data_IF_228910064489
#
_entry.id   IF_228910064489
#
_cell.length_a   1.000
_cell.length_b   1.000
_cell.length_c   1.000
_cell.angle_alpha   90.00
_cell.angle_beta   90.00
_cell.angle_gamma   90.00
#
_symmetry.space_group_name_H-M   'P 1'
#
loop_
_entity.id
_entity.type
_entity.pdbx_description
1 polymer ?
#
# COMPACT_ATOMS: atom_id res chain seq x y z
N UNK A 1 -19.41 25.05 8.93
CA UNK A 1 -19.93 25.03 7.81
C UNK A 1 -19.97 26.58 7.56
N UNK A 2 -19.22 26.80 6.88
CA UNK A 2 -19.52 28.15 6.07
C UNK A 2 -20.20 28.04 4.81
N UNK A 3 -20.91 29.07 4.36
CA UNK A 3 -21.43 29.67 3.32
C UNK A 3 -20.79 29.12 2.22
N UNK A 4 -19.71 28.97 2.25
CA UNK A 4 -18.71 28.40 1.44
C UNK A 4 -18.75 26.83 1.46
N UNK A 5 -18.32 26.98 2.42
CA UNK A 5 -18.48 25.01 2.46
C UNK A 5 -19.64 24.49 2.12
N UNK A 6 -21.14 25.30 2.56
CA UNK A 6 -22.16 24.36 2.36
C UNK A 6 -22.62 24.76 0.53
N UNK A 7 -22.10 25.60 -0.03
CA UNK A 7 -22.35 25.81 -1.70
C UNK A 7 -21.11 24.32 -2.26
N UNK A 8 -20.51 24.39 -1.27
CA UNK A 8 -19.11 23.02 -2.01
C UNK A 8 -19.72 21.69 -1.64
N UNK A 9 -20.42 21.65 -0.44
CA UNK A 9 -21.38 20.31 -0.08
C UNK A 9 -22.45 20.31 -1.01
N UNK A 10 -23.21 21.22 -1.30
CA UNK A 10 -24.37 21.20 -1.99
C UNK A 10 -24.61 21.33 -3.68
N UNK A 11 -23.82 21.96 -4.21
CA UNK A 11 -23.72 22.04 -6.06
C UNK A 11 -22.75 21.69 -6.10
N UNK A 12 -21.22 20.98 -5.86
CA UNK A 12 -20.81 20.65 -5.96
C UNK A 12 -20.25 19.10 -6.31
N UNK A 13 -20.83 18.63 -4.78
CA UNK A 13 -19.99 17.61 -4.00
C UNK A 13 -18.79 17.35 -3.47
N UNK A 14 -18.25 18.86 -3.24
CA UNK A 14 -16.99 18.77 -2.55
C UNK A 14 -17.21 19.11 -0.87
N UNK A 15 -16.57 18.15 -0.58
CA UNK A 15 -16.87 17.73 1.31
C UNK A 15 -15.57 18.30 1.75
N UNK A 16 -15.02 19.78 2.21
CA UNK A 16 -14.11 21.00 2.35
C UNK A 16 -14.28 20.78 3.65
N UNK A 17 -14.64 20.40 5.00
CA UNK A 17 -14.89 20.14 6.27
C UNK A 17 -14.63 18.74 6.49
N UNK A 18 -14.27 17.60 5.53
CA UNK A 18 -14.14 16.08 6.05
C UNK A 18 -12.60 15.73 5.28
N UNK A 19 -12.14 14.83 6.04
CA UNK A 19 -10.92 14.29 5.44
C UNK A 19 -10.71 13.18 5.04
N UNK A 20 -10.18 12.48 3.70
CA UNK A 20 -9.65 11.44 3.38
C UNK A 20 -8.20 10.98 3.48
N UNK A 21 -8.21 9.64 4.01
CA UNK A 21 -6.41 8.98 3.53
C UNK A 21 -6.85 8.00 3.10
N UNK A 22 -5.86 7.63 2.26
CA UNK A 22 -5.52 6.90 1.36
C UNK A 22 -3.60 7.23 1.04
N UNK A 23 -3.08 5.89 0.33
CA UNK A 23 -1.65 5.94 0.38
C UNK A 23 -1.06 7.12 -0.46
N UNK A 24 -1.60 7.61 -1.29
CA UNK A 24 -1.52 8.92 -2.08
C UNK A 24 -1.84 10.00 -1.56
N UNK A 25 -2.98 10.39 -0.23
CA UNK A 25 -4.32 11.25 -0.46
C UNK A 25 -4.10 11.15 1.35
N UNK A 26 -4.26 12.28 2.52
CA UNK A 26 -3.58 12.66 3.05
C UNK A 26 -4.10 14.35 3.84
N UNK A 27 -5.37 14.64 3.56
CA UNK A 27 -5.69 16.13 3.34
C UNK A 27 -7.43 15.86 4.26
N UNK A 28 -7.69 17.32 4.41
CA UNK A 28 -9.08 17.67 4.10
C UNK A 28 -9.49 18.44 2.81
N UNK A 29 -10.80 17.97 2.72
CA UNK A 29 -11.52 18.76 1.29
C UNK A 29 -11.36 17.33 0.06
N UNK A 30 -12.73 16.99 -0.23
CA UNK A 30 -12.54 16.15 -1.42
C UNK A 30 -13.74 16.09 -2.21
N UNK A 31 -13.80 16.14 -3.60
CA UNK A 31 -15.14 15.81 -3.87
C UNK A 31 -15.55 14.09 -3.97
N UNK A 32 -16.76 13.88 -3.89
CA UNK A 32 -17.51 12.71 -3.70
C UNK A 32 -17.08 11.38 -4.66
N UNK A 33 -16.60 11.74 -5.91
CA UNK A 33 -16.43 11.05 -6.63
C UNK A 33 -14.64 9.98 -6.49
N UNK A 34 -13.97 10.86 -5.66
CA UNK A 34 -12.63 10.59 -4.87
C UNK A 34 -13.21 9.40 -4.48
N UNK A 35 -14.58 8.98 -3.14
CA UNK A 35 -14.49 7.71 -2.61
C UNK A 35 -14.38 6.59 -3.93
N UNK A 36 -15.20 6.98 -5.28
CA UNK A 36 -15.36 6.07 -6.36
C UNK A 36 -13.96 5.84 -7.02
N UNK A 37 -13.18 6.64 -7.40
CA UNK A 37 -11.60 6.37 -7.53
C UNK A 37 -10.83 5.36 -6.80
N UNK A 38 -11.10 5.82 -5.32
CA UNK A 38 -9.56 5.68 -4.32
C UNK A 38 -10.39 4.02 -4.43
N UNK A 39 -11.65 3.36 -3.68
CA UNK A 39 -12.50 2.16 -3.86
C UNK A 39 -11.79 1.64 -5.47
N UNK A 40 -11.84 2.08 -6.51
CA UNK A 40 -11.43 1.40 -7.93
C UNK A 40 -10.13 1.16 -7.56
N UNK A 41 -9.38 1.80 -6.95
CA UNK A 41 -7.43 1.79 -7.23
C UNK A 41 -7.16 0.87 -6.44
N UNK A 42 -8.28 0.66 -5.32
CA UNK A 42 -8.46 -0.55 -4.06
C UNK A 42 -8.56 -2.23 -4.87
N UNK A 43 -9.58 -2.10 -5.81
CA UNK A 43 -10.10 -2.95 -6.32
C UNK A 43 -9.22 -3.43 -7.48
N UNK A 44 -8.62 -2.96 -8.13
CA UNK A 44 -7.69 -2.85 -8.98
C UNK A 44 -6.00 -3.16 -8.91
N UNK A 45 -5.85 -2.90 -7.17
CA UNK A 45 -4.76 -3.50 -6.16
C UNK A 45 -3.20 -2.99 -6.21
N UNK A 46 -4.04 -0.95 -6.21
CA UNK A 46 -3.04 -0.24 -6.16
C UNK A 46 -3.01 -0.12 -4.77
N UNK A 47 -4.07 0.93 -4.37
CA UNK A 47 -4.56 0.33 -2.87
C UNK A 47 -4.60 -0.53 -1.75
N UNK A 48 -4.29 -0.49 -1.09
CA UNK A 48 -4.34 -1.63 0.38
C UNK A 48 -5.50 -0.69 1.83
N UNK A 49 -5.70 0.36 1.43
CA UNK A 49 -6.91 0.98 1.89
C UNK A 49 -7.48 2.33 1.90
N UNK A 50 -8.74 2.81 2.80
CA UNK A 50 -8.73 3.96 2.72
C UNK A 50 -9.34 4.66 3.94
N UNK A 51 -9.77 5.80 4.48
CA UNK A 51 -10.23 6.32 5.53
C UNK A 51 -10.70 7.50 5.29
N UNK A 52 -12.20 8.00 5.94
CA UNK A 52 -12.99 9.41 5.91
C UNK A 52 -13.28 9.30 7.35
N UNK A 53 -13.20 10.37 7.76
CA UNK A 53 -13.24 11.58 8.83
C UNK A 53 -14.13 12.41 8.75
N UNK A 54 -15.56 12.33 9.18
CA UNK A 54 -16.70 13.65 9.74
C UNK A 54 -15.59 14.67 10.11
N UNK A 55 -16.23 15.87 10.11
CA UNK A 55 -15.90 17.22 11.05
C UNK A 55 -16.09 17.34 12.51
N UNK A 56 -17.43 16.44 12.11
CA UNK A 56 -17.75 15.83 13.72
C UNK A 56 -18.59 14.36 13.87
N UNK A 57 -18.55 14.04 14.58
CA UNK A 57 -19.44 12.18 15.10
C UNK A 57 -20.28 12.82 14.57
N UNK A 58 -20.63 11.17 13.84
CA UNK A 58 -21.73 10.90 13.25
C UNK A 58 -22.46 9.55 13.84
N UNK A 59 -23.80 9.19 14.61
CA UNK A 59 -24.10 8.63 15.42
C UNK A 59 -22.88 7.70 16.35
N UNK A 60 -22.01 9.11 16.85
CA UNK A 60 -20.74 8.15 17.70
C UNK A 60 -19.56 7.83 16.90
N UNK A 61 -19.69 7.76 15.45
CA UNK A 61 -18.87 7.55 14.61
C UNK A 61 -17.67 8.87 13.84
N UNK A 62 -16.55 8.66 14.65
CA UNK A 62 -15.44 9.07 14.24
C UNK A 62 -14.47 8.91 12.92
N UNK A 63 -14.49 7.91 12.36
CA UNK A 63 -14.10 7.39 11.50
C UNK A 63 -14.87 6.49 10.74
N UNK A 64 -14.74 6.41 9.22
CA UNK A 64 -15.49 5.06 8.11
C UNK A 64 -13.61 4.68 7.46
N UNK A 65 -13.40 3.42 7.54
CA UNK A 65 -12.10 2.86 6.91
C UNK A 65 -12.90 1.78 6.42
N UNK A 66 -12.06 1.65 4.68
CA UNK A 66 -12.11 0.27 4.04
C UNK A 66 -10.70 -0.41 3.81
N UNK A 67 -10.48 -1.55 3.85
CA UNK A 67 -9.39 -2.10 3.85
C UNK A 67 -9.48 -3.17 2.70
N UNK A 68 -8.75 -3.70 1.89
CA UNK A 68 -8.42 -4.80 0.99
C UNK A 68 -8.88 -5.87 1.88
N UNK A 69 -9.79 -6.97 1.22
CA UNK A 69 -10.62 -7.81 1.87
C UNK A 69 -8.99 -8.89 2.14
N UNK A 70 -9.81 -10.56 2.71
CA UNK A 70 -9.29 -11.45 1.79
C UNK A 70 -8.83 -12.20 0.48
N UNK A 71 -10.41 -11.85 0.15
CA UNK A 71 -10.36 -12.24 -1.39
C UNK A 71 -10.26 -10.61 -2.04
N UNK A 72 -9.67 -10.76 -3.41
CA UNK A 72 -9.44 -9.52 -4.50
C UNK A 72 -10.90 -8.73 -5.08
N UNK A 73 -12.24 -9.34 -4.58
CA UNK A 73 -13.11 -8.89 -5.21
C UNK A 73 -14.09 -8.15 -3.51
N UNK A 74 -13.57 -8.19 -2.57
CA UNK A 74 -13.75 -7.95 -1.32
C UNK A 74 -13.21 -6.44 -0.44
N UNK A 75 -14.01 -5.90 0.55
CA UNK A 75 -13.24 -5.18 1.20
C UNK A 75 -14.19 -5.30 2.68
N UNK A 76 -12.97 -5.30 3.61
CA UNK A 76 -13.76 -5.01 4.99
C UNK A 76 -13.95 -3.33 5.19
N UNK A 77 -15.29 -3.12 6.27
CA UNK A 77 -15.35 -1.96 6.38
C UNK A 77 -15.38 -1.81 7.58
N UNK A 78 -14.42 -0.64 8.24
CA UNK A 78 -14.45 -0.96 10.02
C UNK A 78 -15.13 0.99 10.42
N UNK A 79 -15.48 0.68 11.76
CA UNK A 79 -16.56 2.05 12.00
C UNK A 79 -15.67 2.07 13.85
N UNK A 80 -14.91 2.97 13.66
CA UNK A 80 -14.60 3.78 14.84
C UNK A 80 -15.94 4.35 15.17
N UNK A 81 -16.47 4.34 16.58
CA UNK A 81 -17.44 4.39 16.81
C UNK A 81 -17.52 4.51 18.77
N UNK A 82 -17.92 5.71 19.45
CA UNK A 82 -17.70 5.55 20.66
C UNK A 82 -16.26 5.23 21.58
N UNK A 83 -14.88 5.05 21.09
CA UNK A 83 -13.88 4.90 21.05
C UNK A 83 -13.85 3.06 21.08
N UNK A 84 -15.08 2.48 20.59
CA UNK A 84 -14.84 1.12 20.16
C UNK A 84 -14.43 0.56 18.57
N UNK A 85 -13.72 0.24 18.18
CA UNK A 85 -13.84 -0.36 16.63
C UNK A 85 -14.86 -1.51 16.33
N UNK A 86 -15.79 -1.54 15.16
CA UNK A 86 -16.78 -2.32 14.44
C UNK A 86 -16.26 -2.50 13.38
N UNK A 87 -16.59 -3.66 12.51
CA UNK A 87 -15.72 -4.55 11.55
C UNK A 87 -17.40 -5.12 10.51
N UNK A 88 -17.22 -4.95 9.51
CA UNK A 88 -18.06 -5.66 8.23
C UNK A 88 -17.38 -6.33 7.58
N UNK A 89 -17.40 -7.47 7.55
CA UNK A 89 -16.47 -8.55 6.72
C UNK A 89 -17.16 -8.49 5.28
N UNK A 90 -15.53 -9.06 4.49
CA UNK A 90 -15.86 -8.85 2.59
C UNK A 90 -17.32 -8.37 1.91
N UNK A 91 -17.14 -7.41 2.27
CA UNK A 91 -17.84 -6.16 1.65
C UNK A 91 -17.90 -6.00 0.15
N UNK A 92 -18.56 -5.70 -0.82
CA UNK A 92 -18.35 -6.08 -2.46
C UNK A 92 -17.85 -4.67 -2.88
N UNK A 93 -16.98 -4.19 -3.22
CA UNK A 93 -16.48 -3.31 -4.08
C UNK A 93 -18.04 -1.69 -4.39
N UNK A 94 -18.92 -2.41 -4.98
CA UNK A 94 -20.07 -1.76 -5.63
C UNK A 94 -20.87 -1.17 -4.26
N UNK A 95 -21.13 -1.95 -3.34
CA UNK A 95 -21.44 -1.57 -1.98
C UNK A 95 -20.69 -1.03 -0.71
N UNK A 96 -19.61 -0.71 -0.78
CA UNK A 96 -18.66 -0.03 -0.19
C UNK A 96 -19.16 0.76 -0.37
N UNK A 97 -18.89 1.80 -1.90
CA UNK A 97 -19.19 2.95 -2.33
C UNK A 97 -20.72 3.49 -1.84
N UNK A 98 -21.75 2.68 -2.23
CA UNK A 98 -22.89 2.86 -1.51
C UNK A 98 -23.03 3.54 -0.44
N UNK A 99 -22.32 2.82 0.54
CA UNK A 99 -22.12 2.79 2.39
C UNK A 99 -21.50 3.75 2.41
N UNK A 100 -19.84 3.72 1.86
CA UNK A 100 -19.37 5.18 2.23
C UNK A 100 -19.75 6.72 1.32
N UNK A 101 -20.33 6.64 0.65
CA UNK A 101 -21.15 7.32 -0.06
C UNK A 101 -22.13 7.65 0.37
N UNK A 102 -23.51 7.34 1.22
CA UNK A 102 -23.79 7.25 2.02
C UNK A 102 -23.81 8.28 3.33
N UNK A 103 -22.73 7.53 4.10
CA UNK A 103 -21.54 8.02 5.35
C UNK A 103 -21.57 9.56 5.20
N UNK A 104 -20.93 9.48 3.79
CA UNK A 104 -20.37 11.15 3.61
C UNK A 104 -21.44 12.39 2.84
N UNK A 105 -22.69 11.98 2.01
CA UNK A 105 -23.73 12.37 1.72
C UNK A 105 -24.68 12.48 2.50
N UNK A 106 -25.46 11.41 3.33
CA UNK A 106 -26.56 11.62 4.10
C UNK A 106 -26.07 11.69 5.66
N UNK A 107 -25.02 11.52 6.12
CA UNK A 107 -24.48 11.74 7.72
C UNK A 107 -25.17 10.10 8.10
N UNK A 108 -25.15 8.97 7.78
CA UNK A 108 -25.95 7.56 7.70
C UNK A 108 -24.80 7.02 8.26
N UNK A 109 -24.24 6.02 9.34
CA UNK A 109 -24.04 4.69 9.11
C UNK A 109 -25.10 3.15 8.56
N UNK A 110 -23.99 2.17 8.00
CA UNK A 110 -24.69 0.92 7.82
C UNK A 110 -25.72 0.81 9.35
N UNK A 111 -26.54 -0.47 8.59
CA UNK A 111 -27.22 -0.92 9.55
C UNK A 111 -26.67 -1.47 10.61
N UNK A 112 -26.79 -1.59 12.02
CA UNK A 112 -26.14 -2.16 13.08
C UNK A 112 -26.37 -3.90 13.16
N UNK A 113 -27.29 -4.21 12.59
CA UNK A 113 -27.13 -5.85 12.54
C UNK A 113 -25.80 -6.25 11.30
N UNK A 114 -25.26 -4.79 10.89
CA UNK A 114 -24.34 -5.78 9.73
C UNK A 114 -22.69 -5.55 10.06
N UNK A 115 -22.30 -4.95 11.42
CA UNK A 115 -21.23 -4.89 12.17
C UNK A 115 -21.38 -5.56 13.00
N UNK A 116 -19.93 -6.09 13.14
CA UNK A 116 -19.78 -6.62 15.13
C UNK A 116 -18.64 -5.87 15.83
N UNK A 117 -18.84 -5.83 16.75
CA UNK A 117 -17.71 -5.32 17.44
C UNK A 117 -16.21 -5.92 17.48
N UNK A 118 -15.26 -5.60 17.33
CA UNK A 118 -13.94 -6.01 17.56
C UNK A 118 -12.78 -5.39 18.25
N UNK A 119 -11.92 -5.99 18.54
CA UNK A 119 -11.01 -5.16 18.62
C UNK A 119 -10.31 -4.35 17.61
N UNK A 120 -10.35 -3.26 17.93
CA UNK A 120 -9.25 -2.19 17.56
C UNK A 120 -8.32 -2.72 16.69
N UNK A 121 -7.59 -2.32 15.41
CA UNK A 121 -7.15 -2.99 14.68
C UNK A 121 -5.50 -2.82 15.24
N UNK A 122 -4.70 -3.94 16.12
CA UNK A 122 -3.88 -3.66 17.07
C UNK A 122 -2.67 -3.60 16.47
N UNK A 123 -1.99 -2.55 16.36
CA UNK A 123 -0.20 -2.30 15.74
C UNK A 123 0.51 -3.46 16.34
N UNK A 124 0.36 -3.94 17.92
CA UNK A 124 0.97 -5.07 18.20
C UNK A 124 0.98 -6.42 17.12
N UNK A 125 -0.45 -6.84 16.73
CA UNK A 125 -0.80 -7.71 16.11
C UNK A 125 -0.52 -7.74 14.45
N UNK A 126 0.21 -6.65 14.22
CA UNK A 126 1.08 -6.18 12.98
C UNK A 126 2.39 -6.73 12.82
N UNK A 127 2.82 -6.46 14.47
CA UNK A 127 4.46 -6.89 14.67
C UNK A 127 4.90 -8.02 14.34
N UNK A 128 4.49 -9.42 14.31
CA UNK A 128 4.73 -10.61 13.63
C UNK A 128 5.44 -10.61 12.41
N UNK A 129 3.64 -9.93 11.83
CA UNK A 129 3.89 -9.65 9.98
C UNK A 129 5.44 -9.05 9.80
N UNK A 130 5.38 -7.75 10.02
CA UNK A 130 6.47 -7.00 9.90
C UNK A 130 7.81 -7.43 10.29
N UNK A 131 8.32 -8.20 11.31
CA UNK A 131 9.11 -8.88 11.64
C UNK A 131 9.23 -9.76 10.84
N UNK A 132 8.73 -10.69 10.69
CA UNK A 132 8.72 -11.86 9.28
C UNK A 132 9.08 -10.99 7.74
N UNK A 133 8.55 -10.17 7.43
CA UNK A 133 8.56 -9.43 6.32
C UNK A 133 10.15 -8.37 6.21
N UNK A 134 10.72 -8.33 7.39
CA UNK A 134 11.79 -7.53 7.73
C UNK A 134 12.88 -8.92 7.64
N UNK A 135 12.42 -9.60 8.34
CA UNK A 135 13.53 -10.94 8.02
C UNK A 135 13.88 -11.24 6.80
N UNK A 136 12.68 -11.78 6.31
CA UNK A 136 12.67 -12.10 4.37
C UNK A 136 13.66 -10.72 3.62
N UNK A 137 13.47 -9.72 3.48
CA UNK A 137 13.83 -8.78 2.74
C UNK A 137 15.69 -8.51 3.23
N UNK A 138 15.69 -8.81 4.44
CA UNK A 138 17.06 -8.15 5.13
C UNK A 138 17.77 -9.67 4.81
N UNK A 139 17.61 -10.79 4.75
CA UNK A 139 18.07 -12.14 4.56
C UNK A 139 18.56 -12.52 6.00
N UNK A 140 18.56 -11.92 6.59
CA UNK A 140 19.03 -11.80 8.04
C UNK A 140 18.13 -11.39 9.38
N UNK A 141 17.89 -12.22 9.96
CA UNK A 141 17.33 -12.34 10.86
C UNK A 141 17.43 -11.66 12.91
N UNK A 142 19.29 -11.24 12.68
CA UNK A 142 19.80 -10.58 13.44
C UNK A 142 19.60 -9.06 13.02
N UNK A 143 19.75 -8.73 11.64
CA UNK A 143 19.35 -7.44 11.35
C UNK A 143 18.19 -7.60 11.34
N UNK A 144 17.24 -7.85 10.82
CA UNK A 144 15.36 -7.73 10.99
C UNK A 144 15.54 -7.12 12.72
N UNK A 145 16.01 -8.41 13.47
CA UNK A 145 16.04 -8.25 15.05
C UNK A 145 16.40 -6.80 15.87
N UNK A 146 17.68 -6.04 14.91
CA UNK A 146 17.87 -4.77 15.14
C UNK A 146 16.62 -3.68 14.98
N UNK A 147 16.46 -3.78 13.71
CA UNK A 147 15.52 -2.96 12.97
C UNK A 147 14.04 -2.95 14.19
N UNK A 148 13.51 -4.54 14.36
CA UNK A 148 12.18 -4.74 14.79
C UNK A 148 12.51 -3.94 16.57
N UNK A 149 13.59 -3.67 16.76
CA UNK A 149 14.07 -3.08 18.68
C UNK A 149 13.78 -1.47 17.97
N UNK A 150 14.06 -0.79 17.09
CA UNK A 150 14.45 0.62 16.83
C UNK A 150 12.94 0.77 16.39
N UNK A 151 12.24 -0.26 15.83
CA UNK A 151 10.27 0.30 15.32
C UNK A 151 9.62 0.35 16.31
N UNK A 152 8.89 1.26 16.07
CA UNK A 152 7.82 1.44 17.38
C UNK A 152 6.61 0.57 17.49
N UNK A 153 6.04 0.85 16.69
CA UNK A 153 4.67 0.12 16.15
C UNK A 153 3.62 -0.06 17.37
N UNK A 154 2.93 1.62 17.39
CA UNK A 154 1.73 1.80 18.36
C UNK A 154 0.79 2.37 17.68
N UNK A 155 0.55 2.85 16.54
CA UNK A 155 -0.17 3.18 15.54
C UNK A 155 0.05 3.07 14.00
N UNK A 156 -1.02 3.88 13.11
CA UNK A 156 -0.34 3.18 11.64
C UNK A 156 0.70 4.91 10.94
N UNK A 157 0.32 5.25 11.90
CA UNK A 157 1.54 6.54 11.57
C UNK A 157 2.92 6.09 12.09
N UNK A 158 3.08 5.59 13.05
CA UNK A 158 4.17 4.70 13.48
C UNK A 158 4.80 3.20 12.81
N UNK A 159 3.49 2.92 11.96
CA UNK A 159 4.02 2.15 11.06
C UNK A 159 4.18 2.29 9.96
N UNK A 160 3.73 3.52 8.71
CA UNK A 160 3.93 4.66 8.08
C UNK A 160 5.72 4.96 8.32
N UNK A 161 5.96 5.56 9.23
CA UNK A 161 7.31 5.30 9.61
C UNK A 161 8.18 4.07 9.50
N UNK A 162 7.94 3.60 10.07
CA UNK A 162 8.24 1.98 10.03
C UNK A 162 8.58 1.17 8.82
N UNK A 163 7.45 1.61 8.10
CA UNK A 163 7.70 1.05 6.63
C UNK A 163 8.87 1.75 5.90
N UNK A 164 8.65 3.44 5.94
CA UNK A 164 10.02 3.81 5.06
C UNK A 164 11.67 3.79 5.99
N UNK A 165 11.71 3.66 7.24
CA UNK A 165 12.51 2.98 7.77
C UNK A 165 12.93 1.82 7.18
N UNK A 166 12.22 0.75 6.70
CA UNK A 166 12.92 -0.59 6.26
C UNK A 166 13.45 -0.48 4.65
N UNK A 167 12.67 0.41 4.31
CA UNK A 167 12.99 0.99 2.42
C UNK A 167 14.52 1.29 2.94
N UNK A 168 14.58 2.32 3.47
CA UNK A 168 15.61 3.06 4.00
C UNK A 168 17.15 2.13 4.10
N UNK A 169 16.69 1.05 4.97
CA UNK A 169 17.47 0.01 5.46
C UNK A 169 18.34 -0.84 4.30
N UNK A 170 17.09 -0.98 3.33
CA UNK A 170 17.29 -1.94 2.38
C UNK A 170 18.17 -1.34 1.39
N UNK A 171 18.18 -0.06 0.91
CA UNK A 171 18.96 0.89 -0.01
C UNK A 171 20.29 0.79 0.70
N UNK A 172 20.50 1.23 1.98
CA UNK A 172 21.51 1.46 2.46
C UNK A 172 22.61 0.13 2.70
N UNK A 173 21.65 -1.07 2.51
CA UNK A 173 22.41 -2.12 2.71
C UNK A 173 22.66 -2.90 0.51
N UNK A 174 22.14 -2.46 -0.16
CA UNK A 174 22.08 -2.42 -1.78
C UNK A 174 21.07 -3.55 -2.01
N UNK A 175 20.31 -4.27 -0.99
CA UNK A 175 18.98 -5.06 -1.17
C UNK A 175 18.18 -4.46 -1.91
N UNK A 176 17.35 -3.47 -1.61
CA UNK A 176 16.69 -2.41 -2.70
C UNK A 176 17.74 -0.99 -3.66
N UNK A 177 17.08 -0.18 -4.59
CA UNK A 177 17.79 0.35 -5.18
C UNK A 177 16.60 1.60 -5.45
N UNK A 178 16.96 2.46 -5.17
CA UNK A 178 16.01 3.93 -5.66
C UNK A 178 15.87 4.29 -6.88
N UNK A 179 15.09 3.95 -8.51
CA UNK A 179 15.09 4.82 -9.51
C UNK A 179 14.06 5.72 -9.38
N UNK A 180 14.12 7.03 -10.24
CA UNK A 180 13.32 7.94 -10.36
C UNK A 180 12.09 7.31 -11.64
N UNK A 181 11.05 7.20 -11.66
CA UNK A 181 10.47 6.90 -13.16
C UNK A 181 11.30 7.52 -14.24
N UNK A 182 11.81 8.68 -14.44
CA UNK A 182 12.73 8.52 -15.34
C UNK A 182 13.77 8.72 -15.24
N UNK A 183 14.26 7.12 -14.81
CA UNK A 183 15.64 7.13 -14.75
C UNK A 183 16.19 6.81 -16.75
N UNK A 184 17.29 6.87 -17.36
CA UNK A 184 17.48 6.10 -18.39
C UNK A 184 17.58 4.70 -18.61
N UNK A 185 17.73 4.17 -19.66
CA UNK A 185 18.07 2.69 -19.38
C UNK A 185 19.52 2.34 -18.82
N UNK A 186 20.32 2.77 -19.29
CA UNK A 186 21.88 2.59 -18.44
C UNK A 186 21.70 2.62 -16.87
N UNK A 187 21.26 3.13 -15.99
CA UNK A 187 20.89 3.48 -15.05
C UNK A 187 20.32 2.62 -14.74
N UNK A 188 18.62 2.27 -15.61
CA UNK A 188 18.16 0.96 -14.73
C UNK A 188 18.96 -0.12 -14.86
N UNK A 189 20.00 -0.40 -15.95
CA UNK A 189 20.46 -1.66 -16.64
C UNK A 189 21.62 -1.59 -15.25
N UNK A 190 22.31 -0.61 -14.81
CA UNK A 190 23.61 -0.21 -13.98
C UNK A 190 22.86 -0.93 -12.61
N UNK A 191 21.60 -0.36 -12.17
CA UNK A 191 21.08 -0.51 -10.64
C UNK A 191 20.64 -1.88 -10.49
N UNK A 192 19.80 -2.40 -11.49
CA UNK A 192 19.01 -3.99 -11.22
C UNK A 192 20.32 -4.78 -11.37
N UNK A 193 21.89 -4.72 -12.22
CA UNK A 193 22.53 -5.53 -12.18
C UNK A 193 23.61 -5.48 -10.78
N UNK A 194 23.73 -4.11 -9.99
CA UNK A 194 23.82 -3.98 -8.68
C UNK A 194 23.07 -5.17 -7.97
N UNK A 195 22.09 -5.46 -7.84
CA UNK A 195 20.84 -6.22 -7.10
C UNK A 195 21.00 -7.47 -7.34
N UNK A 196 21.21 -8.10 -8.27
CA UNK A 196 22.17 -9.48 -8.94
C UNK A 196 23.53 -9.78 -8.11
N UNK A 197 24.01 -8.69 -8.46
CA UNK A 197 25.49 -9.13 -7.63
C UNK A 197 25.98 -9.15 -6.70
N UNK A 198 24.60 -8.39 -5.78
CA UNK A 198 24.60 -8.28 -3.32
C UNK A 198 24.16 -9.93 -3.58
N UNK A 199 23.08 -10.20 -4.44
CA UNK A 199 22.36 -11.58 -3.65
C UNK A 199 23.33 -12.46 -4.37
N UNK A 200 24.79 -12.44 -5.29
CA UNK A 200 25.29 -13.39 -6.05
C UNK A 200 24.84 -14.37 -6.72
N UNK A 201 23.75 -13.76 -7.62
CA UNK A 201 22.58 -14.45 -7.88
C UNK A 201 23.45 -14.97 -9.55
N UNK A 202 24.44 -13.80 -9.89
CA UNK A 202 25.20 -14.04 -11.44
C UNK A 202 25.75 -15.04 -11.68
N UNK A 203 26.07 -16.14 -10.85
CA UNK A 203 26.71 -17.54 -11.07
C UNK A 203 25.71 -18.70 -10.91
N UNK A 204 24.19 -18.34 -10.58
CA UNK A 204 23.73 -19.74 -10.61
C UNK A 204 22.35 -19.93 -11.43
N UNK A 205 21.71 -18.71 -11.69
CA UNK A 205 20.26 -18.74 -12.10
C UNK A 205 19.80 -18.23 -13.19
N UNK A 206 20.70 -18.05 -14.08
CA UNK A 206 20.80 -17.10 -15.63
C UNK A 206 20.35 -15.45 -15.61
N UNK A 207 20.38 -15.54 -14.07
CA UNK A 207 19.87 -13.68 -13.81
C UNK A 207 20.75 -12.94 -14.78
N UNK A 208 21.14 -12.54 -15.96
CA UNK A 208 21.39 -12.01 -17.17
C UNK A 208 20.48 -10.91 -18.02
N UNK A 209 20.73 -9.90 -17.92
CA UNK A 209 20.07 -8.75 -19.04
C UNK A 209 20.19 -8.95 -20.51
N UNK A 210 19.49 -9.18 -21.04
CA UNK A 210 19.69 -8.60 -22.68
C UNK A 210 19.75 -7.39 -22.95
N UNK A 211 20.90 -6.66 -22.53
CA UNK A 211 20.79 -5.48 -22.59
C UNK A 211 20.79 -4.63 -24.33
N UNK A 212 20.23 -5.66 -25.58
CA UNK A 212 20.04 -5.26 -26.60
C UNK A 212 18.69 -6.08 -27.03
N UNK A 213 17.79 -6.52 -26.11
CA UNK A 213 16.55 -6.69 -25.93
C UNK A 213 15.25 -5.39 -25.24
N UNK A 214 16.09 -4.35 -24.39
CA UNK A 214 15.36 -2.97 -23.97
C UNK A 214 15.42 -2.14 -25.41
N UNK A 215 14.65 -1.36 -25.36
CA UNK A 215 14.55 -0.23 -26.12
C UNK A 215 14.60 1.09 -25.35
N UNK A 216 15.45 2.21 -25.70
CA UNK A 216 15.44 3.16 -25.06
C UNK A 216 14.74 4.11 -25.51
N UNK A 217 13.44 4.42 -25.84
CA UNK A 217 12.55 4.99 -25.82
C UNK A 217 11.03 4.26 -24.88
N UNK A 218 11.45 2.95 -24.47
CA UNK A 218 10.72 2.94 -23.36
C UNK A 218 11.00 3.28 -21.42
N UNK A 219 10.18 2.92 -21.10
CA UNK A 219 9.90 3.32 -19.69
C UNK A 219 10.25 2.25 -18.78
N UNK A 220 10.42 2.30 -17.39
CA UNK A 220 10.84 1.00 -15.96
C UNK A 220 10.02 0.34 -16.22
N UNK A 221 8.86 0.60 -16.03
CA UNK A 221 7.53 -0.79 -16.09
C UNK A 221 7.95 -1.19 -17.21
N UNK A 222 7.96 -0.81 -18.40
CA UNK A 222 8.34 -1.59 -19.78
C UNK A 222 10.03 -2.66 -19.63
N UNK A 223 10.61 -1.80 -19.48
CA UNK A 223 12.21 -2.84 -19.18
C UNK A 223 11.92 -4.13 -17.83
N UNK A 224 11.10 -3.61 -16.82
CA UNK A 224 10.54 -4.49 -16.07
C UNK A 224 9.63 -5.98 -16.31
N UNK A 225 8.91 -5.61 -17.23
CA UNK A 225 8.42 -6.56 -17.51
C UNK A 225 8.97 -7.45 -18.63
N UNK A 226 9.94 -6.82 -19.44
CA UNK A 226 10.59 -7.69 -19.97
C UNK A 226 11.77 -8.62 -19.58
N UNK A 227 12.44 -8.19 -18.71
CA UNK A 227 13.06 -8.93 -17.76
C UNK A 227 12.19 -9.92 -16.87
N UNK A 228 10.82 -9.50 -16.12
CA UNK A 228 10.34 -10.71 -15.79
C UNK A 228 9.51 -11.53 -16.68
N UNK A 229 9.47 -11.65 -18.14
CA UNK A 229 9.35 -12.46 -19.23
C UNK A 229 10.18 -13.22 -19.26
N UNK A 230 11.67 -13.07 -18.91
CA UNK A 230 12.71 -13.91 -19.23
C UNK A 230 13.10 -14.32 -18.32
N UNK A 231 12.59 -14.04 -16.45
CA UNK A 231 13.50 -14.60 -15.31
C UNK A 231 12.58 -15.57 -15.13
N UNK A 232 12.93 -17.16 -15.07
CA UNK A 232 12.15 -18.21 -14.75
C UNK A 232 12.08 -18.43 -13.04
N UNK A 233 12.94 -18.25 -11.98
CA UNK A 233 13.06 -18.63 -10.65
C UNK A 233 12.67 -17.54 -10.13
N UNK A 234 12.84 -15.68 -10.68
CA UNK A 234 13.08 -14.70 -9.72
C UNK A 234 12.60 -13.78 -10.45
N UNK A 235 12.63 -12.50 -9.73
CA UNK A 235 11.24 -11.22 -9.66
C UNK A 235 12.37 -10.41 -9.83
N UNK A 236 12.29 -8.84 -10.77
CA UNK A 236 12.37 -7.84 -10.33
C UNK A 236 10.68 -7.39 -9.87
N UNK A 237 10.87 -6.69 -8.81
CA UNK A 237 9.72 -6.83 -7.86
C UNK A 237 10.16 -4.90 -7.84
N UNK A 238 9.03 -4.01 -6.94
CA UNK A 238 9.12 -3.43 -5.88
C UNK A 238 8.27 -3.05 -4.61
N UNK A 239 8.96 -1.88 -4.03
CA UNK A 239 8.06 -1.45 -2.70
C UNK A 239 7.81 0.06 -2.54
N UNK A 240 6.49 -0.17 -2.88
CA UNK A 240 5.36 1.27 -2.84
C UNK A 240 6.11 1.80 -1.47
N UNK A 241 6.33 3.01 -1.26
CA UNK A 241 6.56 4.04 -0.27
C UNK A 241 6.28 5.46 -0.63
N UNK A 242 5.12 5.54 -1.69
CA UNK A 242 4.32 6.44 -1.72
C UNK A 242 5.02 8.18 -2.41
N UNK A 243 5.73 7.54 -3.26
CA UNK A 243 6.46 8.87 -4.31
C UNK A 243 6.72 8.44 -5.60
N UNK A 244 7.23 9.28 -6.31
CA UNK A 244 7.12 8.96 -7.36
C UNK A 244 8.60 8.13 -8.42
N UNK A 245 8.88 7.48 -7.21
CA UNK A 245 10.45 6.72 -6.84
C UNK A 245 10.13 5.05 -7.47
N UNK A 246 10.30 4.28 -7.75
CA UNK A 246 10.41 2.74 -8.24
C UNK A 246 11.70 2.38 -7.09
N UNK A 247 11.24 1.91 -5.88
CA UNK A 247 12.19 1.06 -4.85
C UNK A 247 11.99 -0.43 -5.66
N UNK A 248 13.11 -0.68 -6.34
CA UNK A 248 13.29 -2.07 -6.88
C UNK A 248 14.18 -2.89 -5.68
N UNK A 249 13.96 -4.23 -6.52
CA UNK A 249 14.52 -5.24 -5.77
C UNK A 249 14.26 -6.62 -6.48
N UNK A 250 15.63 -7.16 -6.60
CA UNK A 250 15.15 -9.01 -6.39
C UNK A 250 14.79 -9.85 -5.57
N UNK A 251 13.51 -10.99 -6.38
CA UNK A 251 13.18 -11.48 -5.06
C UNK A 251 13.17 -13.08 -5.61
N UNK A 252 13.35 -13.96 -5.67
CA UNK A 252 12.82 -15.93 -6.06
C UNK A 252 11.31 -15.16 -5.73
N UNK A 253 10.83 -16.28 -7.06
CA UNK A 253 9.43 -16.25 -6.81
C UNK A 253 8.50 -16.59 -5.31
N UNK A 254 9.40 -17.80 -4.64
CA UNK A 254 8.43 -18.00 -3.18
C UNK A 254 8.65 -16.67 -2.32
N UNK A 255 10.06 -16.12 -2.41
CA UNK A 255 10.42 -14.67 -1.40
C UNK A 255 9.35 -13.81 -2.06
N UNK A 256 8.77 -13.62 -3.15
CA UNK A 256 7.79 -12.11 -3.63
C UNK A 256 6.62 -12.56 -3.47
N UNK A 257 6.33 -14.10 -3.00
CA UNK A 257 5.13 -14.28 -3.22
C UNK A 257 4.61 -13.96 -1.57
N UNK A 258 5.26 -14.29 -0.76
CA UNK A 258 5.53 -14.03 1.08
C UNK A 258 5.62 -13.16 0.82
N UNK A 259 6.43 -12.04 0.53
CA UNK A 259 6.56 -10.65 0.44
C UNK A 259 5.33 -9.77 0.56
N UNK A 260 4.87 -10.13 -0.57
CA UNK A 260 3.59 -9.41 -1.04
C UNK A 260 1.82 -9.96 -0.34
N UNK A 261 1.92 -11.42 -0.22
CA UNK A 261 1.34 -11.48 1.28
C UNK A 261 1.20 -10.94 2.63
N UNK A 262 2.68 -10.89 3.08
CA UNK A 262 2.99 -10.09 4.42
C UNK A 262 2.63 -8.48 4.12
N UNK A 263 3.10 -7.61 2.66
CA UNK A 263 2.70 -6.53 2.54
C UNK A 263 1.30 -6.01 3.05
N UNK A 264 0.60 -7.02 2.25
CA UNK A 264 -0.99 -6.58 1.96
C UNK A 264 -1.82 -6.83 3.57
N UNK A 265 -1.10 -7.36 4.37
CA UNK A 265 -1.45 -7.94 5.97
C UNK A 265 -1.13 -6.43 6.71
N UNK A 266 0.02 -5.53 6.23
CA UNK A 266 0.67 -4.66 6.83
C UNK A 266 -0.20 -3.27 6.46
N UNK A 267 -1.14 -3.33 5.11
CA UNK A 267 -1.83 -2.47 4.39
C UNK A 267 -0.77 -2.22 3.37
N UNK A 268 -0.01 -1.92 3.31
CA UNK A 268 1.39 -2.01 1.94
C UNK A 268 1.69 -2.54 1.00
N UNK A 269 2.04 -1.90 -0.15
CA UNK A 269 2.57 -2.98 -1.61
C UNK A 269 3.82 -2.93 -2.15
N UNK A 270 3.46 -4.49 -1.99
CA UNK A 270 5.17 -4.87 -2.17
C UNK A 270 4.10 -5.98 -4.06
N UNK A 271 4.76 -5.73 -5.31
CA UNK A 271 4.05 -6.43 -6.76
C UNK A 271 5.29 -5.81 -7.85
N UNK A 272 5.06 -6.73 -8.84
CA UNK A 272 5.77 -7.03 -9.70
C UNK A 272 6.41 -5.59 -10.13
N UNK A 273 7.65 -5.00 -10.70
CA UNK A 273 7.92 -3.97 -11.22
C UNK A 273 6.97 -3.15 -12.03
N UNK A 274 6.64 -3.60 -12.92
CA UNK A 274 5.88 -3.55 -14.05
C UNK A 274 4.70 -2.71 -13.81
N UNK A 275 3.97 -3.05 -12.24
CA UNK A 275 2.55 -2.94 -12.06
C UNK A 275 2.28 -1.57 -11.28
N UNK A 276 3.67 -1.19 -10.61
CA UNK A 276 4.00 0.27 -9.35
C UNK A 276 3.25 0.95 -9.37
#
# INVERSE_FOLDING_TARGET
>A
MSFYNWIQEKLFDNYEEWRMKSPDYNRNGFNIVGIDNTLKAMEDGFFMYMELYPPHAIDGCTAMKARVGKTQDSVDIFLDIDSKTYRMDDVSYPDAVKMMRAFVKKRRLPDPSLYVEVANLDIEQMKPTFTELATLLLGDAKQAKSFMTEAKLRSMEELEDSWWNLYEKLVSKGYAVELSCKCELEDFIHNVQKLIRNKSLDTSENLTIDTAALDEDQCITDWSADLNATWEAHKLVGMDIGTDSFVLMVLSNEEFKTAQELAKELLHRIDVAERL
#
